data_IF_748335846921
#
_entry.id   IF_748335846921
#
_cell.length_a   1.000
_cell.length_b   1.000
_cell.length_c   1.000
_cell.angle_alpha   90.00
_cell.angle_beta   90.00
_cell.angle_gamma   90.00
#
_symmetry.space_group_name_H-M   'P 1'
#
loop_
_entity.id
_entity.type
_entity.pdbx_description
1 polymer ?
#
# COMPACT_ATOMS: atom_id res chain seq x y z
N UNK A 1 -34.88 -11.71 -19.37
CA UNK A 1 -33.49 -11.59 -18.44
C UNK A 1 -34.48 -10.96 -17.85
N UNK A 2 -34.32 -10.98 -16.54
CA UNK A 2 -35.40 -10.41 -14.95
C UNK A 2 -34.28 -9.50 -14.61
N UNK A 3 -34.94 -8.03 -14.43
CA UNK A 3 -34.38 -7.03 -13.29
C UNK A 3 -33.35 -7.81 -11.68
N UNK A 4 -33.49 -8.84 -11.54
CA UNK A 4 -32.81 -9.60 -10.44
C UNK A 4 -31.16 -10.44 -11.23
N UNK A 5 -31.23 -10.16 -12.22
CA UNK A 5 -29.89 -10.93 -12.52
C UNK A 5 -28.90 -9.33 -12.82
N UNK A 6 -29.51 -8.49 -12.51
CA UNK A 6 -28.43 -6.85 -12.88
C UNK A 6 -27.87 -6.76 -10.75
N UNK A 7 -29.05 -7.30 -10.67
CA UNK A 7 -28.06 -7.17 -8.94
C UNK A 7 -27.60 -8.01 -8.78
N UNK A 8 -27.19 -9.12 -9.18
CA UNK A 8 -25.68 -10.54 -8.94
C UNK A 8 -24.29 -9.78 -8.95
N UNK A 9 -24.11 -8.78 -9.95
CA UNK A 9 -22.66 -8.17 -9.50
C UNK A 9 -22.67 -7.22 -8.03
N UNK A 10 -23.70 -6.90 -7.65
CA UNK A 10 -23.55 -6.30 -6.16
C UNK A 10 -23.21 -7.41 -5.03
N UNK A 11 -23.28 -8.05 -5.30
CA UNK A 11 -23.41 -9.68 -4.57
C UNK A 11 -22.19 -10.19 -4.00
N UNK A 12 -20.99 -9.27 -4.97
CA UNK A 12 -19.79 -9.66 -4.88
C UNK A 12 -18.85 -8.82 -3.79
N UNK A 13 -19.66 -7.78 -3.87
CA UNK A 13 -19.31 -6.47 -2.89
C UNK A 13 -19.67 -7.13 -1.45
N UNK A 14 -20.84 -8.10 -1.00
CA UNK A 14 -21.33 -8.74 -0.15
C UNK A 14 -20.64 -9.33 0.52
N UNK A 15 -19.87 -10.40 -0.13
CA UNK A 15 -18.69 -11.64 0.62
C UNK A 15 -17.52 -10.92 1.16
N UNK A 16 -17.11 -9.86 0.67
CA UNK A 16 -16.29 -8.74 1.48
C UNK A 16 -16.81 -8.42 3.17
N UNK A 17 -17.84 -7.92 2.50
CA UNK A 17 -18.13 -7.28 4.18
C UNK A 17 -18.72 -7.98 5.39
N UNK A 18 -18.67 -9.69 5.53
CA UNK A 18 -18.04 -10.56 6.18
C UNK A 18 -17.06 -10.94 6.61
N UNK A 19 -15.98 -11.00 6.09
CA UNK A 19 -14.43 -11.00 6.45
C UNK A 19 -14.31 -9.85 7.25
N UNK A 20 -14.43 -8.74 6.96
CA UNK A 20 -14.32 -7.41 7.68
C UNK A 20 -14.78 -7.37 9.07
N UNK A 21 -15.88 -7.86 9.54
CA UNK A 21 -16.39 -7.91 11.02
C UNK A 21 -15.28 -8.47 12.41
N UNK A 22 -14.75 -9.50 12.06
CA UNK A 22 -13.77 -10.21 12.93
C UNK A 22 -12.52 -9.08 12.93
N UNK A 23 -12.46 -8.88 11.47
CA UNK A 23 -10.74 -8.20 11.00
C UNK A 23 -10.89 -6.71 11.61
N UNK A 24 -12.37 -6.06 11.94
CA UNK A 24 -11.93 -5.00 12.57
C UNK A 24 -11.53 -4.49 13.85
N UNK A 25 -11.43 -5.35 15.22
CA UNK A 25 -11.59 -5.24 16.29
C UNK A 25 -9.88 -5.82 16.60
N UNK A 26 -9.52 -6.46 15.79
CA UNK A 26 -7.71 -6.90 15.33
C UNK A 26 -7.05 -5.60 14.76
N UNK A 27 -7.52 -4.97 13.85
CA UNK A 27 -7.13 -3.47 13.21
C UNK A 27 -6.99 -2.39 14.85
N UNK A 28 -7.85 -2.73 15.10
CA UNK A 28 -7.71 -1.50 16.11
C UNK A 28 -7.16 -1.43 17.36
N UNK A 29 -6.81 -2.86 17.65
CA UNK A 29 -5.76 -3.86 18.91
C UNK A 29 -4.92 -3.70 17.96
N UNK A 30 -4.39 -3.59 17.20
CA UNK A 30 -2.54 -3.81 16.40
C UNK A 30 -2.59 -2.25 16.13
N UNK A 31 -3.20 -1.17 15.72
CA UNK A 31 -2.93 -0.08 15.77
C UNK A 31 -2.52 0.56 16.95
N UNK A 32 -3.47 0.29 18.24
CA UNK A 32 -3.47 0.99 19.34
C UNK A 32 -1.96 0.27 20.32
N UNK A 33 -1.51 -1.11 19.91
CA UNK A 33 -0.53 -1.60 20.00
C UNK A 33 0.37 -0.96 19.79
N UNK A 34 0.66 -0.86 18.43
CA UNK A 34 1.95 -0.03 17.38
C UNK A 34 2.31 1.36 18.08
N UNK A 35 1.04 1.92 17.97
CA UNK A 35 1.24 3.27 18.05
C UNK A 35 1.89 3.26 19.68
N UNK A 36 1.52 2.50 20.93
CA UNK A 36 1.81 2.48 21.85
C UNK A 36 3.38 2.22 22.08
N UNK A 37 3.80 1.36 20.98
CA UNK A 37 5.27 1.06 20.87
C UNK A 37 6.02 1.64 20.26
N UNK A 38 5.68 2.61 19.16
CA UNK A 38 5.90 3.30 18.67
C UNK A 38 6.44 4.27 19.25
N UNK A 39 5.43 4.76 20.13
CA UNK A 39 6.00 5.88 21.60
C UNK A 39 7.05 5.99 22.39
N UNK A 40 7.06 4.03 22.93
CA UNK A 40 8.00 3.55 23.72
C UNK A 40 9.31 3.92 23.15
N UNK A 41 9.18 3.22 22.11
CA UNK A 41 10.73 3.41 21.79
C UNK A 41 11.32 4.73 20.95
N UNK A 42 10.26 5.86 20.90
CA UNK A 42 10.66 7.20 20.42
C UNK A 42 10.77 7.64 21.74
N UNK A 43 10.08 7.08 22.94
CA UNK A 43 10.87 8.11 24.20
C UNK A 43 12.37 7.75 24.87
N UNK A 44 11.95 6.42 24.35
CA UNK A 44 13.26 5.04 24.90
C UNK A 44 14.67 5.50 24.06
N UNK A 45 14.66 5.87 22.96
CA UNK A 45 15.42 6.37 22.06
C UNK A 45 16.38 7.77 22.40
N UNK A 46 15.04 8.49 22.64
CA UNK A 46 15.32 10.06 23.42
C UNK A 46 16.22 10.07 24.05
N UNK A 47 15.45 9.19 25.39
CA UNK A 47 16.39 9.38 26.81
C UNK A 47 17.57 8.34 26.61
N UNK A 48 17.84 7.45 26.01
CA UNK A 48 19.00 6.74 25.87
C UNK A 48 19.97 7.18 24.82
N UNK A 49 19.81 8.29 23.84
CA UNK A 49 20.45 9.14 22.99
C UNK A 49 20.70 8.02 22.16
N UNK A 50 19.80 7.10 21.49
CA UNK A 50 20.25 6.24 20.88
C UNK A 50 19.36 6.76 19.18
N UNK A 51 19.86 7.14 18.26
CA UNK A 51 19.62 7.57 17.08
C UNK A 51 18.78 6.52 16.57
N UNK A 52 19.56 5.27 16.47
CA UNK A 52 18.62 4.00 15.53
C UNK A 52 17.38 3.40 16.57
N UNK A 53 17.40 3.76 17.59
CA UNK A 53 16.19 3.36 17.92
C UNK A 53 14.69 4.42 18.05
N UNK A 54 15.41 5.84 17.62
CA UNK A 54 14.30 6.61 17.28
C UNK A 54 14.32 6.32 16.30
N UNK A 55 15.24 6.37 15.23
CA UNK A 55 15.18 5.80 13.81
C UNK A 55 14.11 4.87 13.49
N UNK A 56 14.18 3.62 14.16
CA UNK A 56 13.20 1.99 14.04
C UNK A 56 11.69 2.70 14.90
N UNK A 57 11.40 3.57 15.88
CA UNK A 57 10.29 3.99 16.29
C UNK A 57 9.77 5.31 14.90
N UNK A 58 10.65 5.74 13.79
CA UNK A 58 9.49 6.17 13.10
C UNK A 58 9.11 5.35 11.81
N UNK A 59 9.91 4.55 11.97
CA UNK A 59 9.55 3.29 11.29
C UNK A 59 8.24 2.62 11.55
N UNK A 60 8.16 2.56 12.41
CA UNK A 60 6.65 1.87 13.31
C UNK A 60 5.41 2.85 13.00
N UNK A 61 6.09 4.43 13.14
CA UNK A 61 4.92 5.12 13.04
C UNK A 61 4.34 5.23 11.53
N UNK A 62 5.69 5.09 10.88
CA UNK A 62 4.37 4.73 8.90
C UNK A 62 3.64 3.60 9.11
N UNK A 63 4.10 2.49 10.02
CA UNK A 63 3.03 1.42 9.88
C UNK A 63 1.47 1.91 10.79
N UNK A 64 1.12 2.83 12.07
CA UNK A 64 0.29 2.96 12.27
C UNK A 64 -0.29 4.08 11.43
N UNK A 65 0.69 5.27 10.51
CA UNK A 65 -0.15 5.71 9.65
C UNK A 65 -0.91 4.86 8.51
N UNK A 66 -0.44 4.18 7.96
CA UNK A 66 -1.08 2.94 7.22
C UNK A 66 -1.94 2.25 7.43
N UNK A 67 -1.87 1.42 8.74
CA UNK A 67 -3.18 1.23 9.48
C UNK A 67 -4.20 2.13 9.62
N UNK A 68 -3.86 2.85 9.95
CA UNK A 68 -4.83 3.91 10.27
C UNK A 68 -5.49 5.00 9.08
N UNK A 69 -4.75 4.81 7.66
CA UNK A 69 -5.47 5.21 6.92
C UNK A 69 -6.18 4.48 5.96
N UNK A 70 -5.58 2.84 5.82
CA UNK A 70 -6.75 1.33 5.71
C UNK A 70 -8.12 1.86 6.96
N UNK A 71 -8.27 2.01 8.04
CA UNK A 71 -9.20 2.56 8.63
C UNK A 71 -10.49 3.39 8.60
N UNK A 72 -9.14 4.41 7.80
CA UNK A 72 -10.31 5.48 7.57
C UNK A 72 -10.86 5.51 5.98
N UNK A 73 -10.53 4.65 5.33
CA UNK A 73 -10.98 4.21 3.93
C UNK A 73 -12.09 3.80 4.28
N UNK A 74 -11.74 2.20 4.83
CA UNK A 74 -13.20 1.48 5.36
C UNK A 74 -14.17 1.63 5.76
N UNK A 75 -14.09 3.15 6.70
CA UNK A 75 -14.89 3.85 7.29
C UNK A 75 -15.31 4.66 6.02
N UNK A 76 -15.24 5.34 5.34
CA UNK A 76 -15.44 6.39 3.84
C UNK A 76 -15.83 5.99 2.50
N UNK A 77 -15.55 4.46 2.67
CA UNK A 77 -15.80 3.33 1.26
C UNK A 77 -17.23 3.11 2.42
N UNK A 78 -17.60 3.32 3.45
CA UNK A 78 -19.04 2.87 3.58
C UNK A 78 -19.89 4.18 3.75
N UNK A 79 -19.57 4.92 3.18
CA UNK A 79 -20.27 6.08 2.57
C UNK A 79 -20.99 6.14 0.67
N UNK A 80 -21.99 6.55 1.32
CA UNK A 80 -22.59 6.30 -0.71
C UNK A 80 -21.85 7.61 -1.05
N UNK A 81 -21.35 7.51 -2.16
CA UNK A 81 -21.35 8.77 -3.31
C UNK A 81 -22.10 10.21 -3.22
N UNK A 82 -21.34 11.42 -3.04
CA UNK A 82 -22.21 12.42 -3.17
C UNK A 82 -22.54 13.48 -4.69
N UNK A 83 -23.12 14.32 -5.05
CA UNK A 83 -23.28 14.54 -6.46
C UNK A 83 -21.80 15.65 -6.48
N UNK A 84 -20.87 15.85 -5.30
CA UNK A 84 -19.79 16.38 -5.82
C UNK A 84 -18.61 15.38 -5.98
N UNK A 85 -18.66 14.34 -5.30
CA UNK A 85 -17.64 12.98 -4.93
C UNK A 85 -18.60 12.06 -5.32
N UNK A 86 -18.51 11.76 -6.81
CA UNK A 86 -19.23 10.72 -7.58
C UNK A 86 -18.34 9.58 -7.58
N UNK A 87 -17.09 9.27 -7.49
CA UNK A 87 -16.46 7.94 -6.92
C UNK A 87 -16.53 7.93 -5.54
N UNK A 88 -16.77 8.52 -5.01
CA UNK A 88 -16.81 8.45 -3.48
C UNK A 88 -15.65 9.07 -2.55
N UNK A 89 -14.90 8.70 -2.08
CA UNK A 89 -13.37 8.92 -1.03
C UNK A 89 -12.27 7.87 -1.30
N UNK A 90 -12.64 6.99 -2.31
CA UNK A 90 -11.74 6.16 -2.96
C UNK A 90 -10.49 6.44 -2.61
N UNK A 91 -10.06 7.31 -3.42
CA UNK A 91 -8.53 8.09 -3.80
C UNK A 91 -7.64 8.82 -2.30
N UNK A 92 -8.87 9.11 -1.15
CA UNK A 92 -8.38 9.25 0.12
C UNK A 92 -7.61 8.55 0.85
N UNK A 93 -7.19 7.37 0.87
CA UNK A 93 -5.93 6.47 1.45
C UNK A 93 -5.19 6.35 0.28
N UNK A 94 -4.84 6.35 -0.76
CA UNK A 94 -3.87 6.66 -1.91
C UNK A 94 -3.05 8.12 -1.49
N UNK A 95 -4.00 9.68 -1.33
CA UNK A 95 -3.40 10.45 -0.55
C UNK A 95 -2.67 10.53 0.15
N UNK A 96 -3.58 9.95 1.44
CA UNK A 96 -2.42 9.44 2.78
C UNK A 96 -1.34 8.88 2.76
N UNK A 97 -1.39 7.84 1.69
CA UNK A 97 -0.48 6.85 1.43
C UNK A 97 1.21 7.68 0.82
N UNK A 98 0.99 8.39 -0.34
CA UNK A 98 1.58 9.95 -0.91
C UNK A 98 2.25 10.57 0.00
N UNK A 99 1.64 10.96 1.07
CA UNK A 99 1.78 12.49 2.21
C UNK A 99 3.14 11.45 3.41
N UNK A 100 2.60 10.40 3.56
CA UNK A 100 3.00 9.90 4.51
C UNK A 100 4.57 9.20 3.70
N UNK A 101 4.69 8.38 2.68
CA UNK A 101 6.05 8.34 2.00
C UNK A 101 6.77 9.84 1.98
N UNK A 102 6.32 10.70 1.58
CA UNK A 102 7.17 11.74 1.67
C UNK A 102 7.38 12.10 2.86
N UNK A 103 6.70 11.98 4.37
CA UNK A 103 7.11 12.48 5.67
C UNK A 103 8.16 11.25 5.62
N UNK A 104 8.45 10.11 5.69
CA UNK A 104 9.27 9.43 6.04
C UNK A 104 10.58 9.32 5.34
N UNK A 105 10.67 10.12 3.98
CA UNK A 105 11.79 10.20 3.60
C UNK A 105 12.15 11.99 4.18
N UNK A 106 11.89 12.87 4.24
CA UNK A 106 12.25 13.86 5.06
C UNK A 106 13.00 13.68 6.15
N UNK A 107 12.32 12.60 7.37
CA UNK A 107 12.56 12.11 8.11
C UNK A 107 13.64 11.30 8.31
N UNK A 108 13.91 10.63 7.27
CA UNK A 108 15.33 10.01 7.21
C UNK A 108 16.31 10.45 6.67
N UNK A 109 16.02 11.67 5.77
CA UNK A 109 17.22 12.51 5.54
C UNK A 109 17.73 13.81 6.92
N UNK A 110 16.62 14.05 7.67
CA UNK A 110 16.73 14.74 8.86
C UNK A 110 17.13 13.78 9.77
N UNK A 111 17.41 11.97 9.78
CA UNK A 111 18.44 11.45 10.70
C UNK A 111 19.77 11.42 10.01
N UNK A 112 19.67 11.08 8.70
CA UNK A 112 21.29 11.28 8.19
C UNK A 112 21.91 12.24 9.02
N UNK A 113 21.16 13.20 8.52
CA UNK A 113 22.17 14.31 8.81
C UNK A 113 22.42 14.69 10.33
N UNK A 114 21.46 14.23 11.32
CA UNK A 114 22.19 14.10 12.77
C UNK A 114 23.00 13.13 12.90
N UNK A 115 23.10 11.84 12.24
CA UNK A 115 24.18 10.89 12.00
C UNK A 115 25.33 11.50 11.90
N UNK A 116 25.47 12.57 10.71
CA UNK A 116 27.02 12.93 10.28
C UNK A 116 27.59 14.13 11.24
N UNK A 117 26.20 14.85 12.26
CA UNK A 117 26.38 15.68 13.51
C UNK A 117 27.27 15.24 14.26
N UNK A 118 26.52 13.76 15.10
CA UNK A 118 26.57 12.61 15.69
C UNK A 118 28.24 12.15 15.65
N UNK A 119 28.55 11.76 14.27
CA UNK A 119 30.24 11.43 13.74
C UNK A 119 30.96 12.57 14.66
N UNK A 120 30.95 13.54 14.08
CA UNK A 120 31.64 14.61 14.74
C UNK A 120 31.97 14.79 16.22
N UNK A 121 30.50 14.63 17.18
CA UNK A 121 29.85 14.98 18.21
C UNK A 121 29.98 13.81 18.77
N UNK A 122 30.63 12.97 18.77
CA UNK A 122 29.93 11.86 19.67
C UNK A 122 29.14 11.88 20.82
N UNK A 123 27.84 10.89 21.41
CA UNK A 123 26.69 11.43 22.52
C UNK A 123 27.02 9.99 23.11
N UNK A 124 27.16 10.32 24.61
CA UNK A 124 27.26 9.10 25.30
C UNK A 124 25.70 8.50 25.09
N UNK A 125 25.63 6.82 24.93
CA UNK A 125 24.31 6.68 24.44
C UNK A 125 24.35 5.57 26.11
N UNK A 126 23.26 5.69 27.05
CA UNK A 126 22.53 4.73 27.66
C UNK A 126 22.21 3.02 26.91
N UNK A 127 23.65 2.44 27.22
CA UNK A 127 22.93 0.57 26.56
C UNK A 127 21.80 0.19 27.67
N UNK A 128 21.61 0.16 28.57
CA UNK A 128 21.02 -0.51 29.08
C UNK A 128 19.35 -0.22 28.88
N UNK A 129 18.88 1.23 29.07
CA UNK A 129 17.73 1.25 28.16
C UNK A 129 17.66 1.49 26.97
N UNK A 130 18.56 1.53 26.15
CA UNK A 130 18.56 1.10 24.72
C UNK A 130 18.16 -0.39 24.77
N UNK A 131 19.18 -1.10 25.17
CA UNK A 131 18.55 -2.68 25.34
C UNK A 131 17.05 -3.46 25.80
N UNK A 132 17.25 -3.11 26.57
CA UNK A 132 15.75 -3.32 27.14
C UNK A 132 14.19 -2.85 26.33
N UNK A 133 14.62 -1.28 25.63
CA UNK A 133 13.57 -1.11 24.41
C UNK A 133 13.69 -2.16 23.93
N UNK A 134 14.82 -1.83 23.13
CA UNK A 134 14.57 -2.58 22.08
C UNK A 134 14.08 -4.38 22.21
N UNK A 135 15.23 -4.75 23.43
CA UNK A 135 14.27 -5.85 23.28
C UNK A 135 12.88 -6.05 23.84
N UNK A 136 12.01 -5.30 24.50
CA UNK A 136 10.59 -5.29 24.58
C UNK A 136 9.58 -5.15 23.00
N UNK A 137 10.71 -3.87 22.40
CA UNK A 137 10.14 -4.34 20.77
C UNK A 137 10.19 -5.27 20.21
N UNK A 138 11.97 -5.87 20.07
CA UNK A 138 11.42 -7.17 19.42
C UNK A 138 10.27 -8.60 19.84
N UNK A 139 10.18 -8.26 21.33
CA UNK A 139 9.31 -9.50 21.53
C UNK A 139 8.04 -8.90 21.01
N UNK A 140 7.49 -7.89 21.30
CA UNK A 140 6.36 -6.81 20.25
C UNK A 140 5.92 -7.04 19.25
N UNK A 141 6.95 -7.17 18.18
CA UNK A 141 7.00 -7.57 17.16
C UNK A 141 6.41 -9.11 16.71
N UNK A 142 6.97 -10.29 17.05
CA UNK A 142 7.22 -11.17 17.25
C UNK A 142 5.84 -11.58 17.37
N UNK A 143 4.98 -10.83 18.66
CA UNK A 143 3.46 -10.93 19.02
C UNK A 143 2.69 -10.47 17.74
N UNK A 144 2.59 -9.31 18.04
CA UNK A 144 2.36 -8.67 16.33
C UNK A 144 2.03 -9.68 15.35
N UNK A 145 3.12 -10.20 14.98
CA UNK A 145 3.74 -11.18 14.16
C UNK A 145 2.91 -12.54 13.90
N UNK A 146 2.74 -12.88 15.42
CA UNK A 146 2.18 -14.31 15.25
C UNK A 146 0.18 -13.90 16.00
N UNK A 147 0.14 -12.79 15.86
CA UNK A 147 -1.32 -12.33 16.24
C UNK A 147 -1.90 -12.55 14.90
N UNK A 148 -1.17 -11.92 13.76
CA UNK A 148 -1.76 -11.67 12.27
C UNK A 148 -1.57 -12.78 11.23
N UNK A 149 -0.51 -14.20 11.89
CA UNK A 149 -0.19 -14.73 11.14
C UNK A 149 -1.22 -15.77 11.47
N UNK A 150 -2.25 -15.92 13.02
CA UNK A 150 -2.62 -16.99 13.44
C UNK A 150 -4.11 -16.36 12.79
N UNK A 151 -4.13 -15.10 12.46
CA UNK A 151 -5.65 -14.74 11.76
C UNK A 151 -5.76 -15.03 10.54
N UNK A 152 -4.72 -15.27 9.75
CA UNK A 152 -4.75 -15.77 8.26
C UNK A 152 -4.35 -16.82 7.85
N UNK A 153 -4.69 -17.77 8.82
CA UNK A 153 -4.57 -19.21 8.58
C UNK A 153 -4.75 -20.24 7.33
N UNK A 154 -5.89 -19.58 6.51
CA UNK A 154 -6.66 -20.10 5.86
C UNK A 154 -6.27 -19.73 4.48
N UNK A 155 -5.78 -19.20 3.63
CA UNK A 155 -5.58 -18.68 2.49
C UNK A 155 -3.76 -18.29 1.68
N UNK A 156 -3.27 -19.05 0.78
CA UNK A 156 -2.20 -19.29 0.33
C UNK A 156 -2.54 -17.88 -0.75
N UNK A 157 -2.11 -16.57 0.10
CA UNK A 157 -2.27 -15.34 -0.69
C UNK A 157 -0.88 -14.63 -0.51
N UNK A 158 -0.56 -14.01 -2.22
CA UNK A 158 0.82 -13.00 -2.19
C UNK A 158 0.72 -11.86 -1.10
N UNK A 159 -0.50 -10.90 -0.81
CA UNK A 159 -0.77 -10.56 0.15
C UNK A 159 -0.19 -10.91 1.49
N UNK A 160 -0.35 -12.73 1.99
CA UNK A 160 0.75 -12.62 3.37
C UNK A 160 2.20 -13.16 2.96
N UNK A 161 2.72 -12.81 2.02
CA UNK A 161 3.78 -13.23 1.67
C UNK A 161 4.43 -11.95 2.11
N UNK A 162 4.26 -10.80 1.53
CA UNK A 162 4.43 -9.99 1.55
C UNK A 162 4.53 -8.95 2.70
N UNK A 163 3.27 -9.18 3.18
CA UNK A 163 3.02 -9.02 5.14
C UNK A 163 4.25 -9.74 6.07
N UNK A 164 4.90 -10.70 5.39
CA UNK A 164 5.48 -11.59 6.04
C UNK A 164 7.07 -11.03 6.03
N UNK A 165 7.46 -10.35 4.83
CA UNK A 165 8.86 -10.10 4.50
C UNK A 165 8.58 -8.53 5.17
N UNK A 166 8.14 -7.72 5.13
CA UNK A 166 8.05 -6.57 5.92
C UNK A 166 7.63 -6.67 7.52
N UNK A 167 7.15 -7.77 8.12
CA UNK A 167 7.59 -7.79 9.57
C UNK A 167 8.86 -8.97 9.74
N UNK A 168 9.49 -9.01 8.65
CA UNK A 168 11.13 -10.01 9.04
C UNK A 168 12.25 -8.82 8.74
N UNK A 169 11.69 -8.01 8.10
CA UNK A 169 12.61 -6.20 7.80
C UNK A 169 12.16 -5.78 9.43
N UNK A 170 11.61 -5.89 10.40
CA UNK A 170 11.34 -4.71 11.71
C UNK A 170 11.43 -5.70 12.76
N UNK A 171 11.80 -7.30 12.40
CA UNK A 171 12.62 -8.05 13.40
C UNK A 171 13.96 -7.96 13.04
N UNK A 172 14.60 -7.91 11.95
CA UNK A 172 15.92 -7.55 11.95
C UNK A 172 16.22 -5.51 11.71
N UNK A 173 15.74 -5.16 12.33
CA UNK A 173 16.46 -4.19 12.68
C UNK A 173 15.97 -3.71 14.03
N UNK A 174 15.23 -4.40 15.05
CA UNK A 174 15.11 -4.60 16.52
C UNK A 174 16.50 -5.59 16.94
N UNK A 175 16.71 -6.96 15.92
CA UNK A 175 18.23 -7.30 16.29
C UNK A 175 19.05 -6.58 16.14
N UNK A 176 19.21 -5.81 15.32
CA UNK A 176 20.29 -4.64 14.24
C UNK A 176 20.77 -3.92 15.92
N UNK A 177 19.55 -3.15 16.29
CA UNK A 177 19.80 -2.28 17.25
C UNK A 177 20.07 -3.08 18.96
N UNK A 178 19.79 -4.75 19.60
CA UNK A 178 20.01 -5.16 20.17
C UNK A 178 21.42 -5.41 20.23
N UNK A 179 21.62 -5.89 19.15
CA UNK A 179 23.68 -6.07 18.65
C UNK A 179 24.27 -5.01 18.83
N UNK A 180 23.60 -3.78 18.59
CA UNK A 180 24.69 -2.46 18.97
C UNK A 180 24.64 -2.35 19.74
N UNK A 181 23.36 -1.84 21.02
CA UNK A 181 23.79 -1.69 22.22
C UNK A 181 24.20 -3.03 23.27
N UNK A 182 24.74 -4.11 22.90
CA UNK A 182 25.54 -5.18 23.27
C UNK A 182 26.87 -5.02 23.06
N UNK A 183 27.55 -4.51 21.67
CA UNK A 183 28.85 -3.50 21.33
C UNK A 183 29.07 -2.60 22.19
N UNK A 184 27.91 -1.74 22.07
CA UNK A 184 28.35 -0.33 22.72
C UNK A 184 28.72 -1.09 24.34
N UNK A 185 28.31 -1.98 25.07
CA UNK A 185 28.34 -1.99 26.50
C UNK A 185 29.64 -2.72 26.84
N UNK A 186 30.55 -3.80 25.53
CA UNK A 186 31.41 -4.28 26.08
C UNK A 186 32.80 -3.39 25.23
N UNK A 187 32.27 -2.74 24.31
CA UNK A 187 33.80 -1.45 23.54
C UNK A 187 33.65 -0.52 23.68
N UNK A 188 32.60 0.20 24.19
CA UNK A 188 32.08 2.00 24.58
C UNK A 188 32.08 2.39 23.13
N UNK A 189 32.10 1.46 22.19
CA UNK A 189 32.16 1.68 20.59
C UNK A 189 30.94 2.51 20.04
N UNK A 190 30.50 3.87 20.23
CA UNK A 190 28.91 4.92 20.04
C UNK A 190 28.79 5.07 19.09
N UNK A 191 29.84 4.50 18.11
CA UNK A 191 29.60 5.14 16.93
C UNK A 191 29.18 3.46 15.70
N UNK A 192 28.95 2.64 16.33
CA UNK A 192 27.99 1.84 15.86
C UNK A 192 26.44 1.51 15.72
N UNK A 193 25.74 2.40 16.72
CA UNK A 193 24.36 3.51 16.63
C UNK A 193 24.30 4.31 15.59
N UNK A 194 25.40 5.22 15.15
CA UNK A 194 25.45 5.54 14.07
C UNK A 194 25.64 5.03 12.87
N UNK A 195 26.17 4.06 12.90
CA UNK A 195 25.75 3.52 11.10
C UNK A 195 24.42 2.67 11.08
N UNK A 196 23.90 1.69 12.39
CA UNK A 196 23.17 1.44 12.13
C UNK A 196 21.53 2.26 11.97
N UNK A 197 21.92 3.54 12.59
CA UNK A 197 20.92 4.59 12.31
C UNK A 197 20.78 4.97 10.73
N UNK A 198 21.94 4.92 10.08
CA UNK A 198 21.90 5.36 8.95
C UNK A 198 21.73 4.24 7.74
N UNK A 199 21.72 3.25 8.28
CA UNK A 199 21.32 1.79 7.78
C UNK A 199 19.70 1.29 7.70
N UNK A 200 19.60 1.81 9.20
CA UNK A 200 18.24 2.11 9.09
C UNK A 200 17.20 3.08 8.14
N UNK A 201 18.00 4.28 8.53
CA UNK A 201 17.75 5.57 7.50
C UNK A 201 17.48 5.26 6.13
N UNK A 202 18.58 4.59 5.50
CA UNK A 202 18.58 4.33 4.11
C UNK A 202 17.33 3.34 3.99
N UNK A 203 16.90 2.20 4.83
CA UNK A 203 15.62 1.82 4.37
C UNK A 203 14.41 2.30 4.27
N UNK A 204 13.97 3.42 5.70
CA UNK A 204 12.97 4.36 5.80
C UNK A 204 12.57 5.07 4.40
N UNK A 205 13.77 5.91 4.04
CA UNK A 205 13.87 5.96 3.01
C UNK A 205 13.35 5.54 1.36
N UNK A 206 14.09 4.08 1.27
CA UNK A 206 13.71 3.56 0.19
C UNK A 206 12.21 3.02 0.32
N UNK A 207 11.96 2.88 1.44
CA UNK A 207 10.68 2.75 1.38
C UNK A 207 9.51 3.37 1.45
N UNK A 208 9.89 4.63 1.97
CA UNK A 208 8.61 6.02 1.64
C UNK A 208 8.86 6.35 0.20
N UNK A 209 10.12 5.77 -0.33
CA UNK A 209 10.50 6.24 -2.29
C UNK A 209 9.34 5.53 -2.72
N UNK A 210 9.30 4.29 -2.63
CA UNK A 210 8.58 3.18 -2.89
C UNK A 210 7.12 3.41 -2.56
N UNK A 211 6.65 3.90 -1.46
CA UNK A 211 5.00 3.96 -1.64
C UNK A 211 4.78 5.33 -2.17
N UNK A 212 5.17 6.92 -2.07
CA UNK A 212 5.42 7.07 -2.69
C UNK A 212 4.90 7.70 -4.27
N UNK A 213 5.81 6.53 -5.16
CA UNK A 213 5.79 5.79 -6.13
C UNK A 213 4.82 5.58 -6.74
N UNK A 214 4.17 4.65 -5.67
CA UNK A 214 3.22 3.64 -6.49
C UNK A 214 2.20 4.75 -6.08
N UNK A 215 1.61 5.62 -5.26
CA UNK A 215 0.66 6.61 -4.65
C UNK A 215 0.66 7.72 -5.46
N UNK A 216 1.80 7.81 -6.07
CA UNK A 216 1.98 8.74 -7.12
C UNK A 216 1.58 8.36 -8.07
N UNK A 217 1.51 7.94 -9.11
CA UNK A 217 0.98 6.38 -10.46
C UNK A 217 -0.49 6.54 -10.34
N UNK A 218 -1.07 6.11 -9.24
CA UNK A 218 -2.37 6.05 -8.92
C UNK A 218 -3.04 7.30 -8.99
N UNK A 219 -2.33 8.52 -8.71
CA UNK A 219 -3.21 9.50 -8.49
C UNK A 219 -3.00 10.14 -9.62
N UNK A 220 -2.13 10.29 -10.90
CA UNK A 220 -1.65 10.28 -12.16
C UNK A 220 -2.26 9.69 -13.24
N UNK A 221 -3.44 8.32 -13.11
CA UNK A 221 -4.15 7.21 -13.58
C UNK A 221 -3.10 6.86 -14.22
N UNK A 222 -1.66 6.23 -13.78
CA UNK A 222 -0.91 5.87 -14.74
C UNK A 222 -1.44 4.26 -14.82
N UNK A 223 -1.52 3.64 -15.91
CA UNK A 223 -1.54 2.21 -16.50
C UNK A 223 -0.68 1.19 -14.92
N UNK A 224 -1.71 0.38 -14.58
CA UNK A 224 -0.81 -0.63 -13.39
C UNK A 224 -0.27 -1.04 -13.89
N UNK A 225 0.77 -1.77 -12.99
CA UNK A 225 2.30 -2.44 -13.78
C UNK A 225 1.75 -3.87 -13.96
N UNK A 226 0.50 -4.59 -13.66
CA UNK A 226 -0.10 -5.84 -13.87
C UNK A 226 -0.96 -5.93 -15.02
N UNK A 227 -1.11 -4.74 -15.55
CA UNK A 227 -1.42 -4.89 -17.41
C UNK A 227 -0.62 -4.20 -18.66
N UNK A 228 -0.56 -5.15 -19.12
CA UNK A 228 0.10 -4.47 -20.22
C UNK A 228 -0.55 -4.16 -21.52
N UNK A 229 -0.32 -3.02 -21.26
CA UNK A 229 -1.53 -2.26 -22.55
C UNK A 229 -1.96 -2.72 -24.08
N UNK A 230 -0.26 -3.34 -24.44
CA UNK A 230 -0.45 -3.54 -25.66
C UNK A 230 -0.74 -4.72 -25.78
N UNK A 231 -0.54 -5.84 -24.65
CA UNK A 231 -1.09 -7.21 -24.91
C UNK A 231 -3.04 -7.32 -24.73
N UNK A 232 -3.19 -6.45 -23.86
CA UNK A 232 -4.47 -5.93 -23.71
C UNK A 232 -5.16 -5.28 -24.90
N UNK A 233 -4.77 -3.71 -25.62
CA UNK A 233 -5.35 -3.68 -27.64
C UNK A 233 -5.29 -4.91 -28.31
N UNK A 234 -3.97 -5.61 -28.28
CA UNK A 234 -4.44 -6.70 -29.65
C UNK A 234 -5.26 -7.08 -29.07
N UNK A 235 -5.12 -8.13 -27.68
CA UNK A 235 -6.76 -8.71 -27.57
C UNK A 235 -8.45 -8.58 -27.70
N UNK A 236 -8.56 -7.66 -27.38
CA UNK A 236 -9.72 -6.56 -28.18
C UNK A 236 -9.66 -6.86 -29.58
N UNK A 237 -8.81 -6.22 -30.24
CA UNK A 237 -8.45 -6.18 -31.64
C UNK A 237 -9.07 -7.39 -32.51
N UNK A 238 -8.54 -8.61 -31.91
CA UNK A 238 -9.23 -9.89 -32.06
C UNK A 238 -10.49 -10.40 -32.02
N UNK A 239 -11.24 -9.22 -31.33
CA UNK A 239 -13.15 -9.83 -31.44
C UNK A 239 -13.64 -9.57 -32.46
N UNK A 240 -14.22 -10.48 -33.21
CA UNK A 240 -14.77 -10.12 -34.67
C UNK A 240 -15.47 -8.78 -34.82
N UNK A 241 -15.52 -8.06 -35.54
CA UNK A 241 -16.24 -6.89 -35.32
C UNK A 241 -15.55 -5.54 -34.78
N UNK A 242 -14.49 -5.71 -34.14
CA UNK A 242 -13.91 -4.24 -34.19
C UNK A 242 -12.60 -4.36 -34.81
N UNK A 243 -12.90 -2.80 -35.34
CA UNK A 243 -11.76 -2.85 -36.78
C UNK A 243 -10.33 -1.71 -36.09
N UNK A 244 -10.78 -0.85 -34.97
CA UNK A 244 -9.68 -0.03 -34.46
C UNK A 244 -10.28 0.10 -32.75
N UNK A 245 -9.29 0.19 -32.11
CA UNK A 245 -9.98 0.93 -30.48
C UNK A 245 -8.51 2.30 -30.31
N UNK A 246 -9.22 3.19 -29.53
CA UNK A 246 -8.55 4.84 -29.32
C UNK A 246 -9.32 4.95 -28.29
N UNK A 247 -8.33 5.90 -27.73
CA UNK A 247 -8.70 6.51 -26.40
C UNK A 247 -8.85 5.44 -25.53
N UNK A 248 -8.17 4.67 -24.98
CA UNK A 248 -7.71 3.33 -24.42
C UNK A 248 -6.98 4.10 -23.63
N UNK A 249 -8.08 3.90 -22.21
CA UNK A 249 -7.17 4.38 -20.67
C UNK A 249 -7.85 2.74 -19.90
N UNK A 250 -6.63 3.05 -18.81
CA UNK A 250 -6.83 2.18 -17.95
C UNK A 250 -5.71 2.31 -16.77
N UNK A 251 -6.60 2.67 -15.41
CA UNK A 251 -6.02 3.23 -14.41
C UNK A 251 -6.61 2.54 -13.43
N UNK A 252 -5.81 2.74 -12.04
CA UNK A 252 -6.71 2.43 -10.66
C UNK A 252 -7.23 3.65 -10.06
N UNK A 253 -8.12 3.44 -9.44
CA UNK A 253 -9.23 4.52 -8.79
C UNK A 253 -8.72 4.06 -6.83
N UNK A 254 -8.25 3.17 -6.63
CA UNK A 254 -7.81 3.10 -5.49
C UNK A 254 -6.90 1.93 -5.46
N UNK A 255 -6.10 1.27 -4.38
CA UNK A 255 -5.41 -0.16 -4.64
C UNK A 255 -5.84 -1.16 -5.21
N UNK A 256 -7.45 -1.76 -5.09
CA UNK A 256 -7.96 -3.07 -5.61
C UNK A 256 -8.77 -2.78 -6.92
N UNK A 257 -9.28 -1.40 -7.43
CA UNK A 257 -10.40 -1.33 -7.70
C UNK A 257 -9.99 -0.61 -9.43
N UNK A 258 -9.74 -1.71 -10.60
CA UNK A 258 -8.87 -1.19 -11.79
C UNK A 258 -10.73 -0.73 -13.12
N UNK A 259 -10.02 0.82 -13.39
CA UNK A 259 -10.92 1.22 -14.72
C UNK A 259 -10.82 1.30 -15.91
N UNK A 260 -11.51 0.76 -16.38
CA UNK A 260 -11.02 1.00 -17.95
C UNK A 260 -11.93 1.65 -18.78
N UNK A 261 -11.63 2.43 -19.78
CA UNK A 261 -12.41 3.36 -21.12
C UNK A 261 -12.26 2.89 -22.68
N UNK A 262 -12.77 2.96 -23.49
CA UNK A 262 -12.11 2.93 -25.00
C UNK A 262 -12.93 3.34 -25.78
N UNK A 263 -12.77 3.94 -26.98
CA UNK A 263 -13.50 4.37 -28.00
C UNK A 263 -13.33 3.01 -29.05
N UNK A 264 -14.55 2.25 -29.24
CA UNK A 264 -13.94 1.02 -30.17
C UNK A 264 -14.97 1.02 -31.28
N UNK A 265 -14.18 1.55 -32.38
CA UNK A 265 -14.42 1.47 -34.10
C UNK A 265 -14.99 0.36 -34.70
N UNK A 266 -16.02 -0.15 -34.59
CA UNK A 266 -16.74 -1.05 -35.57
C UNK A 266 -16.45 -1.32 -37.55
N UNK A 267 -16.05 -2.45 -37.90
CA UNK A 267 -16.08 -2.57 -39.22
C UNK A 267 -17.21 -2.19 -40.25
N UNK A 268 -18.19 -2.61 -39.57
CA UNK A 268 -19.71 -2.59 -39.59
C UNK A 268 -20.84 -2.62 -38.53
N UNK A 269 -21.66 -1.18 -38.15
CA UNK A 269 -22.02 -1.25 -37.09
C UNK A 269 -23.01 -1.64 -37.56
N UNK A 270 -23.73 -1.91 -38.56
CA UNK A 270 -25.43 -2.39 -38.73
C UNK A 270 -25.85 -4.25 -38.74
N UNK A 271 -24.47 -5.02 -39.27
CA UNK A 271 -24.38 -6.50 -38.65
C UNK A 271 -23.84 -6.57 -37.43
N UNK A 272 -23.41 -6.00 -36.39
CA UNK A 272 -22.62 -6.46 -35.46
C UNK A 272 -23.85 -6.19 -34.36
N UNK A 273 -23.61 -7.59 -33.81
CA UNK A 273 -24.29 -7.18 -32.06
C UNK A 273 -23.93 -5.99 -31.13
N UNK A 274 -24.20 -4.99 -30.93
CA UNK A 274 -23.07 -4.42 -29.68
C UNK A 274 -23.11 -4.93 -28.38
N UNK A 275 -24.12 -5.98 -28.08
CA UNK A 275 -24.47 -6.45 -26.35
C UNK A 275 -23.50 -7.79 -26.72
N UNK A 276 -22.84 -8.34 -28.17
CA UNK A 276 -22.29 -9.73 -27.63
C UNK A 276 -20.78 -8.87 -27.86
N UNK A 277 -20.22 -8.25 -28.73
CA UNK A 277 -19.10 -7.09 -28.74
C UNK A 277 -18.69 -6.92 -27.24
N UNK A 278 -19.53 -6.06 -26.78
CA UNK A 278 -19.64 -5.25 -25.09
C UNK A 278 -19.42 -7.13 -24.12
N UNK A 279 -19.94 -7.70 -24.23
CA UNK A 279 -20.02 -8.68 -23.24
C UNK A 279 -18.71 -9.86 -23.80
N UNK A 280 -18.33 -9.96 -24.83
CA UNK A 280 -17.09 -10.33 -25.29
C UNK A 280 -15.21 -9.60 -24.63
N UNK A 281 -15.31 -8.30 -24.77
CA UNK A 281 -14.95 -7.05 -24.10
C UNK A 281 -14.93 -7.76 -22.73
N UNK A 282 -16.34 -7.52 -22.18
CA UNK A 282 -15.64 -7.68 -20.18
C UNK A 282 -15.21 -9.29 -20.50
N UNK A 283 -15.24 -10.34 -20.68
CA UNK A 283 -15.08 -11.42 -20.08
C UNK A 283 -13.19 -11.45 -20.64
N UNK A 284 -12.85 -10.58 -21.96
CA UNK A 284 -11.64 -10.52 -22.06
C UNK A 284 -10.56 -9.80 -20.61
N UNK A 285 -11.64 -8.22 -20.28
CA UNK A 285 -10.48 -7.65 -19.52
C UNK A 285 -11.12 -8.48 -17.58
N UNK A 286 -11.93 -9.18 -17.51
CA UNK A 286 -12.01 -10.03 -16.21
C UNK A 286 -10.63 -10.58 -15.89
N UNK A 287 -9.65 -11.36 -17.14
CA UNK A 287 -8.36 -11.53 -16.72
C UNK A 287 -7.76 -10.74 -16.37
N UNK A 288 -7.91 -9.66 -16.75
CA UNK A 288 -6.89 -8.49 -15.79
C UNK A 288 -7.74 -7.58 -14.37
N UNK A 289 -8.48 -8.18 -14.05
CA UNK A 289 -9.58 -7.84 -12.74
C UNK A 289 -10.45 -6.31 -13.18
N UNK A 290 -10.64 -6.34 -14.19
CA UNK A 290 -10.93 -5.06 -14.55
C UNK A 290 -12.62 -5.37 -15.15
N UNK A 291 -13.17 -4.72 -13.90
CA UNK A 291 -14.73 -5.04 -13.89
C UNK A 291 -14.94 -3.89 -13.78
N UNK A 292 -14.69 -2.55 -13.82
CA UNK A 292 -15.58 -1.22 -13.87
C UNK A 292 -15.06 -0.82 -15.32
N UNK A 293 -15.97 -0.41 -16.50
CA UNK A 293 -15.55 -0.39 -17.88
C UNK A 293 -16.39 0.32 -18.27
N UNK A 294 -16.13 1.42 -19.04
CA UNK A 294 -16.85 2.28 -20.17
C UNK A 294 -16.28 2.30 -21.39
N UNK A 295 -17.20 1.55 -22.41
CA UNK A 295 -16.95 1.20 -23.77
C UNK A 295 -17.62 2.12 -24.52
N UNK A 296 -17.49 3.73 -25.59
CA UNK A 296 -17.74 3.83 -26.40
C UNK A 296 -17.92 3.25 -27.89
N UNK A 297 -19.34 3.04 -28.62
CA UNK A 297 -19.11 2.57 -30.03
C UNK A 297 -19.52 3.47 -31.11
N UNK A 298 -18.65 3.66 -31.69
CA UNK A 298 -18.62 4.26 -33.14
C UNK A 298 -18.69 3.50 -34.06
N UNK A 299 -19.13 4.43 -35.05
CA UNK A 299 -19.04 3.63 -36.33
C UNK A 299 -18.47 4.47 -37.15
N UNK A 300 -18.14 4.21 -38.42
CA UNK A 300 -17.11 4.62 -39.65
C UNK A 300 -17.49 5.92 -40.49
N UNK A 301 -18.61 6.51 -40.13
CA UNK A 301 -19.19 7.49 -40.41
C UNK A 301 -18.99 8.58 -39.72
N UNK A 302 -18.37 8.32 -38.15
CA UNK A 302 -18.52 10.05 -37.66
C UNK A 302 -17.43 9.77 -37.40
N UNK A 303 -16.51 10.89 -38.00
CA UNK A 303 -15.19 11.40 -37.17
C UNK A 303 -15.58 12.08 -36.46
N UNK A 304 -15.41 11.99 -34.82
CA UNK A 304 -15.04 12.61 -33.82
C UNK A 304 -13.56 13.10 -33.40
N UNK A 305 -13.29 13.81 -32.87
CA UNK A 305 -11.75 14.39 -32.48
C UNK A 305 -11.37 13.53 -32.13
#
# INVERSE_FOLDING_TARGET
MTVQEMVGSSFHHRNHFKIQKKSKKTLYVTLFLTLFFALMELFGGLFSNSLSLVGDSFHMFSDVLALGASMVAIYFEAKKPTEKFTYGFLRLEVVVAFLNGIVLMLISVGMIYESVIRFFNPREIDFGSMFFIALIGLIFNIVITWILFSSTKKENNINIKSAMLHFLGDLLNSVGVIISSIIIYFTNFVYIDIIMSIVISVIIFTGGYKISKEAFFILMEAVPSEVDLNTLRNELLNIDGIKNIHELHVWKNDNEEISFTAHILLDNYEKHNNYRIINEIKEKLAVYDIFHMTVQIENTGINVH
#
